data_IF_869877573823
#
_entry.id   IF_869877573823
#
_cell.length_a   1.000
_cell.length_b   1.000
_cell.length_c   1.000
_cell.angle_alpha   90.00
_cell.angle_beta   90.00
_cell.angle_gamma   90.00
#
_symmetry.space_group_name_H-M   'P 1'
#
loop_
_entity.id
_entity.type
_entity.pdbx_description
1 polymer ?
#
# COMPACT_ATOMS: atom_id res chain seq x y z
N UNK A 1 0.33 -22.22 17.07
CA UNK A 1 1.75 -21.71 16.69
C UNK A 1 1.93 -20.53 17.23
N UNK A 2 2.69 -19.61 17.42
CA UNK A 2 3.06 -18.30 18.49
C UNK A 2 2.06 -17.27 17.67
N UNK A 3 1.10 -16.17 18.31
CA UNK A 3 0.41 -15.54 17.93
C UNK A 3 1.01 -14.49 16.98
N UNK A 4 2.33 -14.38 16.57
CA UNK A 4 3.07 -13.25 15.92
C UNK A 4 2.64 -14.10 14.29
N UNK A 5 3.18 -15.52 14.63
CA UNK A 5 2.95 -16.62 13.29
C UNK A 5 1.68 -16.42 12.19
N UNK A 6 0.45 -16.28 13.67
CA UNK A 6 -1.10 -16.07 12.80
C UNK A 6 -0.94 -14.78 12.39
N UNK A 7 -0.49 -13.91 12.71
CA UNK A 7 -0.47 -12.70 12.38
C UNK A 7 -0.05 -12.78 11.03
N UNK A 8 1.29 -12.99 10.73
CA UNK A 8 1.91 -12.90 9.93
C UNK A 8 1.24 -13.80 8.79
N UNK A 9 1.04 -14.83 9.03
CA UNK A 9 0.41 -15.50 7.71
C UNK A 9 -1.41 -15.02 7.34
N UNK A 10 -1.83 -14.55 8.24
CA UNK A 10 -3.41 -13.79 7.99
C UNK A 10 -2.58 -12.35 7.25
N UNK A 11 -1.74 -11.59 7.89
CA UNK A 11 -1.57 -10.41 6.73
C UNK A 11 -0.67 -10.69 5.40
N UNK A 12 -0.21 -11.79 5.43
CA UNK A 12 -0.17 -12.08 3.72
C UNK A 12 -1.39 -12.66 3.33
N UNK A 13 -1.73 -13.29 4.07
CA UNK A 13 -3.81 -13.78 3.37
C UNK A 13 -4.17 -12.35 2.43
N UNK A 14 -4.19 -11.46 3.61
CA UNK A 14 -5.14 -10.75 3.36
C UNK A 14 -3.93 -9.57 2.18
N UNK A 15 -3.09 -9.03 2.21
CA UNK A 15 -2.30 -8.90 1.44
C UNK A 15 -2.34 -9.37 -0.38
N UNK A 16 -2.41 -10.56 -0.30
CA UNK A 16 -2.81 -11.11 -1.53
C UNK A 16 -4.16 -10.94 -1.57
N UNK A 17 -4.97 -10.99 -1.08
CA UNK A 17 -6.84 -10.85 -1.52
C UNK A 17 -6.62 -9.21 -2.38
N UNK A 18 -5.91 -8.54 -1.32
CA UNK A 18 -6.19 -7.07 -1.64
C UNK A 18 -5.69 -6.72 -3.27
N UNK A 19 -4.22 -7.68 -3.36
CA UNK A 19 -3.91 -7.56 -4.78
C UNK A 19 -4.97 -7.60 -6.04
N UNK A 20 -5.67 -9.34 -5.72
CA UNK A 20 -6.46 -9.39 -6.42
C UNK A 20 -7.87 -8.94 -7.06
N UNK A 21 -8.19 -8.56 -5.52
CA UNK A 21 -9.67 -7.28 -5.56
C UNK A 21 -8.92 -6.38 -6.13
N UNK A 22 -8.20 -5.42 -6.23
CA UNK A 22 -7.44 -4.70 -7.20
C UNK A 22 -7.42 -4.76 -8.87
N UNK A 23 -7.04 -5.76 -8.51
CA UNK A 23 -6.50 -6.07 -10.30
C UNK A 23 -8.65 -6.43 -10.70
N UNK A 24 -9.23 -6.85 -10.70
CA UNK A 24 -10.13 -7.51 -10.76
C UNK A 24 -11.12 -5.91 -11.00
N UNK A 25 -11.22 -4.87 -9.63
CA UNK A 25 -11.84 -3.43 -9.89
C UNK A 25 -11.11 -2.92 -11.43
N UNK A 26 -9.97 -2.71 -11.58
CA UNK A 26 -8.87 -2.04 -12.46
C UNK A 26 -9.66 -2.50 -14.08
N UNK A 27 -8.93 -3.82 -14.10
CA UNK A 27 -9.22 -4.52 -14.96
C UNK A 27 -10.77 -4.99 -15.61
N UNK A 28 -11.73 -4.79 -14.62
CA UNK A 28 -13.34 -5.17 -14.97
C UNK A 28 -14.07 -3.97 -15.91
N UNK A 29 -15.21 -4.48 -16.43
CA UNK A 29 -15.39 -2.41 -16.81
C UNK A 29 -15.87 -1.72 -16.36
N UNK A 30 -16.21 -0.44 -16.59
CA UNK A 30 -16.05 1.08 -16.51
C UNK A 30 -17.09 0.76 -15.07
N UNK A 31 -18.08 0.41 -15.61
CA UNK A 31 -19.63 0.11 -14.53
C UNK A 31 -19.53 -0.77 -13.48
N UNK A 32 -18.33 -1.71 -13.25
CA UNK A 32 -18.25 -2.98 -12.20
C UNK A 32 -17.72 -2.30 -11.56
N UNK A 33 -18.31 -3.22 -9.83
CA UNK A 33 -18.33 -2.67 -8.85
C UNK A 33 -18.10 -3.95 -8.12
N UNK A 34 -16.69 -3.65 -7.28
CA UNK A 34 -16.29 -4.90 -6.93
C UNK A 34 -16.58 -4.92 -5.20
N UNK A 35 -17.01 -5.17 -4.67
CA UNK A 35 -17.61 -4.89 -2.94
C UNK A 35 -18.18 -3.58 -2.69
N UNK A 36 -18.99 -2.86 -3.69
CA UNK A 36 -18.84 -1.69 -3.36
C UNK A 36 -17.67 -0.53 -4.08
N UNK A 37 -16.39 -1.13 -4.61
CA UNK A 37 -15.46 -0.20 -4.87
C UNK A 37 -15.53 -0.12 -6.26
N UNK A 38 -15.12 1.08 -6.70
CA UNK A 38 -15.20 1.26 -8.22
C UNK A 38 -13.93 1.01 -8.94
N UNK A 39 -13.96 1.18 -10.52
CA UNK A 39 -12.70 1.47 -10.94
C UNK A 39 -11.90 3.12 -10.41
N UNK A 40 -12.71 4.08 -10.24
CA UNK A 40 -12.43 4.95 -10.10
C UNK A 40 -12.11 5.18 -8.63
N UNK A 41 -12.70 4.92 -7.82
CA UNK A 41 -12.12 4.81 -6.11
C UNK A 41 -10.70 4.18 -5.94
N UNK A 42 -10.08 2.64 -6.77
CA UNK A 42 -9.28 2.31 -6.68
C UNK A 42 -8.51 3.11 -7.72
N UNK A 43 -8.40 3.32 -8.37
CA UNK A 43 -7.30 4.79 -8.98
C UNK A 43 -7.04 5.55 -7.75
N UNK A 44 -7.93 6.29 -7.58
CA UNK A 44 -7.45 7.26 -6.56
C UNK A 44 -6.89 6.71 -5.26
N UNK A 45 -7.23 5.47 -5.13
CA UNK A 45 -6.20 4.99 -3.63
C UNK A 45 -4.79 4.96 -4.02
N UNK A 46 -5.44 3.75 -5.43
CA UNK A 46 -3.56 3.82 -5.70
C UNK A 46 -3.01 5.00 -6.00
N UNK A 47 -3.64 6.17 -6.18
CA UNK A 47 -2.66 7.62 -6.52
C UNK A 47 -2.42 8.00 -5.44
N UNK A 48 -3.11 8.37 -4.13
CA UNK A 48 -2.69 8.18 -2.69
C UNK A 48 -1.38 7.54 -2.31
N UNK A 49 -2.31 6.20 -2.22
CA UNK A 49 -0.47 5.38 -1.60
C UNK A 49 0.79 5.74 -2.37
N UNK A 50 0.73 5.52 -3.81
CA UNK A 50 1.85 6.11 -4.05
C UNK A 50 2.67 7.42 -3.64
N UNK A 51 1.48 8.42 -3.59
CA UNK A 51 2.24 9.67 -2.89
C UNK A 51 3.23 9.29 -2.08
N UNK A 52 2.14 8.45 -0.25
CA UNK A 52 2.43 8.91 0.52
C UNK A 52 3.67 7.43 0.54
N UNK A 53 3.76 6.39 -0.17
CA UNK A 53 5.21 5.77 -0.60
C UNK A 53 6.69 6.67 -1.03
N UNK A 54 6.10 7.90 -1.89
CA UNK A 54 7.21 9.03 -2.93
C UNK A 54 7.67 9.48 -1.62
N UNK A 55 6.82 10.11 -1.15
CA UNK A 55 6.91 10.76 0.44
C UNK A 55 7.83 10.60 1.56
N UNK A 56 7.30 9.18 2.04
CA UNK A 56 7.87 8.10 2.71
C UNK A 56 9.47 7.73 2.54
N UNK A 57 9.42 7.26 0.92
CA UNK A 57 10.96 7.11 0.67
C UNK A 57 12.00 8.51 0.75
N UNK A 58 10.98 9.56 0.54
CA UNK A 58 11.69 10.63 0.36
C UNK A 58 12.56 11.12 1.80
N UNK A 59 11.49 11.41 2.85
CA UNK A 59 12.14 11.43 4.45
C UNK A 59 12.72 10.17 4.92
N UNK A 60 12.86 9.28 4.54
CA UNK A 60 14.15 8.30 4.62
C UNK A 60 14.95 8.23 4.13
N UNK A 61 15.58 8.81 3.13
CA UNK A 61 16.19 9.15 2.95
C UNK A 61 17.19 10.52 2.98
N UNK A 62 16.14 11.44 3.45
CA UNK A 62 16.44 12.73 3.91
C UNK A 62 17.44 12.56 5.59
N UNK A 63 16.12 11.80 6.33
CA UNK A 63 16.61 11.17 7.71
C UNK A 63 18.03 10.77 7.51
N UNK A 64 18.56 9.87 6.66
CA UNK A 64 19.46 9.20 6.38
C UNK A 64 20.68 10.10 6.11
N UNK A 65 20.69 10.92 5.22
CA UNK A 65 21.58 11.94 5.24
C UNK A 65 22.09 13.13 6.22
N UNK A 66 21.00 13.15 6.81
CA UNK A 66 21.44 14.21 8.11
C UNK A 66 22.34 13.56 9.36
N UNK A 67 21.85 11.56 9.29
CA UNK A 67 22.18 10.79 10.21
C UNK A 67 24.08 11.16 9.66
N UNK A 68 24.22 10.82 8.81
CA UNK A 68 25.26 10.81 7.79
C UNK A 68 26.15 12.22 8.08
N UNK A 69 25.73 13.15 8.08
CA UNK A 69 25.99 15.06 7.98
C UNK A 69 26.68 14.72 9.84
N UNK A 70 26.34 14.30 10.79
CA UNK A 70 26.13 14.52 12.48
C UNK A 70 25.02 15.56 12.74
N UNK A 71 24.00 15.41 11.96
CA UNK A 71 22.87 16.19 12.28
C UNK A 71 21.93 15.13 12.89
N UNK A 72 21.36 15.40 14.39
CA UNK A 72 20.59 14.16 14.63
C UNK A 72 18.95 15.81 14.76
N UNK A 73 18.36 15.30 13.91
CA UNK A 73 16.93 15.76 14.26
C UNK A 73 16.37 15.09 15.29
#
# INVERSE_FOLDING_TARGET
MKLSKIMHVVSVAVGLIGIIVFLTAVLSGADNVVFGVTKADALLCAGILILIAIWGQIGTIHHMMLEKTGEVI
#
